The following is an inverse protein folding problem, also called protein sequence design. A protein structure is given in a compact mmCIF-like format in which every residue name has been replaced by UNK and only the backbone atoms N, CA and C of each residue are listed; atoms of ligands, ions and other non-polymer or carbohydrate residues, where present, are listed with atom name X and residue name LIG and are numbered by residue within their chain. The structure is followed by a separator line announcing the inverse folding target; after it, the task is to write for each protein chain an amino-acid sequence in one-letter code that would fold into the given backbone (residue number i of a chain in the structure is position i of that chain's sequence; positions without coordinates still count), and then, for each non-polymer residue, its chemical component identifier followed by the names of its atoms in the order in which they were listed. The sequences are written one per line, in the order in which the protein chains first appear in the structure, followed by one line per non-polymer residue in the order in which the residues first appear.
data_IF_129790634387
#
_entry.id   IF_129790634387
#
_cell.length_a   1.000
_cell.length_b   1.000
_cell.length_c   1.000
_cell.angle_alpha   90.00
_cell.angle_beta   90.00
_cell.angle_gamma   90.00
#
_symmetry.space_group_name_H-M   'P 1'
#
loop_
_entity.id
_entity.type
_entity.pdbx_description
1 polymer ?
#
# COMPACT_ATOMS: atom_id res chain seq x y z
N UNK A 1 -24.58 32.33 18.01
CA UNK A 1 -24.57 32.21 16.83
C UNK A 1 -23.07 30.62 16.61
N UNK A 2 -23.74 29.63 16.27
CA UNK A 2 -23.23 28.30 16.74
C UNK A 2 -22.21 27.97 15.17
N UNK A 3 -21.28 28.11 14.81
CA UNK A 3 -20.71 28.23 13.57
C UNK A 3 -21.21 26.52 13.04
N UNK A 4 -21.38 26.47 12.22
CA UNK A 4 -21.52 25.07 11.65
C UNK A 4 -20.31 24.78 10.83
N UNK A 5 -19.91 23.23 11.71
CA UNK A 5 -18.65 22.99 11.07
C UNK A 5 -18.61 22.46 9.79
N UNK A 6 -18.02 22.43 9.04
CA UNK A 6 -18.65 22.00 7.52
C UNK A 6 -17.96 20.71 8.08
N UNK A 7 -18.69 19.47 7.79
CA UNK A 7 -18.40 18.76 8.20
C UNK A 7 -17.93 17.50 6.58
N UNK A 8 -17.06 17.16 6.62
CA UNK A 8 -17.19 16.28 4.98
C UNK A 8 -17.51 15.13 4.73
N UNK A 9 -18.31 15.36 3.74
CA UNK A 9 -19.29 13.80 3.49
C UNK A 9 -18.78 12.28 3.51
N UNK A 10 -19.27 11.51 4.26
CA UNK A 10 -18.48 10.10 3.71
C UNK A 10 -18.02 9.61 2.66
N UNK A 11 -17.21 9.01 2.27
CA UNK A 11 -17.03 8.44 0.86
C UNK A 11 -17.80 7.57 0.14
N UNK A 12 -18.75 7.25 0.84
CA UNK A 12 -20.05 6.88 0.21
C UNK A 12 -21.22 7.83 -0.32
N UNK A 13 -21.01 8.69 0.36
CA UNK A 13 -21.96 9.63 -0.22
C UNK A 13 -21.50 10.67 -1.65
N UNK A 14 -19.92 10.90 -1.66
CA UNK A 14 -18.98 11.37 -2.41
C UNK A 14 -18.99 10.51 -3.90
N UNK A 15 -19.24 9.24 -3.47
CA UNK A 15 -18.92 8.41 -4.56
C UNK A 15 -20.73 8.15 -5.00
N UNK A 16 -21.37 7.97 -4.36
CA UNK A 16 -23.00 8.39 -5.06
C UNK A 16 -23.14 9.50 -5.39
N UNK A 17 -22.68 11.03 -5.13
CA UNK A 17 -22.80 11.88 -5.89
C UNK A 17 -22.38 11.57 -7.28
N UNK A 18 -21.06 10.98 -7.29
CA UNK A 18 -20.25 10.88 -8.60
C UNK A 18 -21.03 10.26 -9.59
N UNK A 19 -21.35 9.36 -8.99
CA UNK A 19 -22.46 8.47 -9.82
C UNK A 19 -23.58 9.21 -10.27
N UNK A 20 -24.26 10.33 -9.79
CA UNK A 20 -25.41 10.70 -10.46
C UNK A 20 -25.10 11.94 -10.74
N UNK A 21 -23.80 12.30 -10.97
CA UNK A 21 -23.43 13.49 -11.76
C UNK A 21 -22.89 12.73 -13.26
N UNK A 22 -22.17 11.88 -13.08
CA UNK A 22 -22.12 10.87 -14.14
C UNK A 22 -23.52 10.72 -15.27
N UNK A 23 -24.14 10.40 -14.39
CA UNK A 23 -25.74 9.95 -15.27
C UNK A 23 -26.37 11.40 -15.86
N UNK A 24 -26.46 12.25 -15.01
CA UNK A 24 -26.73 13.58 -15.76
C UNK A 24 -26.10 13.62 -16.43
N UNK A 25 -24.68 13.82 -16.54
CA UNK A 25 -23.73 14.61 -17.87
C UNK A 25 -24.18 13.50 -18.88
N UNK A 26 -24.58 12.29 -19.02
CA UNK A 26 -24.85 11.07 -20.04
C UNK A 26 -26.42 11.55 -20.68
N UNK A 27 -27.27 12.83 -20.30
CA UNK A 27 -27.81 13.49 -20.94
C UNK A 27 -27.28 15.00 -21.86
N UNK A 28 -26.61 15.51 -21.20
CA UNK A 28 -25.61 16.54 -22.14
C UNK A 28 -24.45 16.20 -22.93
N UNK A 29 -23.42 14.51 -22.86
CA UNK A 29 -22.90 14.62 -23.43
C UNK A 29 -22.99 13.93 -25.25
N UNK A 30 -22.89 13.88 -25.65
CA UNK A 30 -23.14 13.23 -27.30
C UNK A 30 -22.23 11.60 -27.20
N UNK A 31 -22.86 10.61 -26.88
CA UNK A 31 -22.27 9.33 -26.99
C UNK A 31 -21.88 8.83 -28.23
N UNK A 32 -20.28 8.65 -27.89
CA UNK A 32 -19.49 8.07 -28.82
C UNK A 32 -18.41 6.89 -28.82
N UNK A 33 -17.92 5.82 -29.51
CA UNK A 33 -17.51 4.60 -29.28
C UNK A 33 -16.30 4.81 -30.39
N UNK A 34 -15.29 4.00 -29.85
CA UNK A 34 -14.26 3.06 -30.74
C UNK A 34 -14.40 1.75 -30.98
N UNK A 35 -13.51 1.79 -32.35
CA UNK A 35 -13.78 0.00 -32.68
C UNK A 35 -12.54 -0.41 -32.55
N UNK A 36 -12.90 -1.56 -31.45
CA UNK A 36 -11.80 -2.30 -30.72
C UNK A 36 -11.22 -3.25 -31.35
N UNK A 37 -9.60 -3.24 -31.68
CA UNK A 37 -9.27 -4.56 -32.38
C UNK A 37 -8.35 -5.66 -30.91
N UNK A 38 -8.21 -6.82 -30.89
CA UNK A 38 -7.66 -7.25 -29.20
C UNK A 38 -8.03 -6.76 -28.00
N UNK A 39 -9.19 -6.25 -27.86
CA UNK A 39 -9.36 -5.07 -26.63
C UNK A 39 -9.27 -4.15 -26.45
N UNK A 40 -8.06 -3.23 -28.07
CA UNK A 40 -7.51 -2.12 -27.60
C UNK A 40 -8.36 -1.08 -28.44
N UNK A 41 -8.67 -0.13 -27.86
CA UNK A 41 -8.96 0.98 -29.18
C UNK A 41 -8.51 1.46 -30.00
N UNK A 42 -8.82 1.62 -31.31
CA UNK A 42 -8.14 1.85 -32.66
C UNK A 42 -7.97 3.08 -32.85
N UNK A 43 -7.13 3.89 -32.64
CA UNK A 43 -6.69 5.35 -32.78
C UNK A 43 -7.46 5.73 -33.60
N UNK A 44 -8.15 6.64 -34.10
CA UNK A 44 -9.02 7.19 -34.76
C UNK A 44 -10.35 6.99 -35.56
N UNK A 45 -10.84 5.93 -34.85
CA UNK A 45 -11.71 4.80 -34.97
C UNK A 45 -13.09 5.35 -34.27
N UNK A 46 -13.36 6.31 -33.56
CA UNK A 46 -14.04 7.67 -32.89
C UNK A 46 -15.23 7.82 -34.13
N UNK A 47 -16.62 7.45 -33.95
CA UNK A 47 -17.65 7.34 -34.47
C UNK A 47 -19.16 7.47 -33.15
N UNK A 48 -19.89 8.69 -33.64
CA UNK A 48 -21.06 9.16 -32.94
C UNK A 48 -21.80 7.63 -32.91
N UNK A 49 -22.76 7.01 -31.92
CA UNK A 49 -23.99 6.19 -31.93
C UNK A 49 -24.46 7.30 -31.18
N UNK A 50 -25.85 6.11 -30.96
CA UNK A 50 -27.35 6.35 -30.40
C UNK A 50 -27.14 6.94 -29.10
N UNK A 51 -27.88 7.99 -28.71
CA UNK A 51 -28.04 8.53 -27.26
C UNK A 51 -28.70 7.54 -26.60
N UNK A 52 -27.92 7.28 -25.28
CA UNK A 52 -28.49 6.31 -24.06
C UNK A 52 -28.40 6.77 -22.92
N UNK A 53 -29.04 8.32 -22.57
CA UNK A 53 -29.65 8.64 -21.33
C UNK A 53 -29.22 8.13 -20.44
N UNK A 54 -28.87 7.82 -19.00
CA UNK A 54 -28.95 6.81 -18.07
C UNK A 54 -30.06 7.72 -16.93
N UNK A 55 -30.80 6.79 -16.50
CA UNK A 55 -32.15 7.60 -15.18
C UNK A 55 -31.33 7.06 -14.18
N UNK A 56 -32.78 7.41 -13.00
CA UNK A 56 -32.23 7.09 -11.84
C UNK A 56 -31.90 5.35 -11.16
N UNK A 57 -32.40 4.81 -11.90
CA UNK A 57 -32.52 3.36 -12.01
C UNK A 57 -31.34 2.86 -12.63
N UNK A 58 -30.62 2.98 -13.16
CA UNK A 58 -29.30 3.18 -14.32
C UNK A 58 -28.25 2.94 -13.17
N UNK A 59 -27.92 4.49 -12.27
CA UNK A 59 -27.96 4.64 -11.32
C UNK A 59 -27.82 4.05 -9.59
N UNK A 60 -29.11 3.74 -9.67
CA UNK A 60 -28.93 2.94 -8.60
C UNK A 60 -28.47 1.31 -8.79
N UNK A 61 -28.32 0.92 -9.88
CA UNK A 61 -27.70 -0.52 -10.29
C UNK A 61 -26.42 -0.21 -10.26
N UNK A 62 -25.99 0.44 -11.02
CA UNK A 62 -24.06 0.92 -11.21
C UNK A 62 -23.47 0.60 -10.01
N UNK A 63 -23.55 0.76 -8.60
CA UNK A 63 -23.02 0.28 -7.71
C UNK A 63 -22.55 -1.08 -7.22
N UNK A 64 -23.90 -2.23 -8.19
CA UNK A 64 -23.94 -3.43 -8.74
C UNK A 64 -23.33 -3.84 -9.14
N UNK A 65 -23.46 -3.23 -10.82
CA UNK A 65 -22.61 -3.17 -11.53
C UNK A 65 -21.04 -3.41 -11.35
N UNK A 66 -20.63 -2.45 -11.42
CA UNK A 66 -18.84 -2.19 -10.93
C UNK A 66 -18.60 -2.82 -9.65
N UNK A 67 -19.25 -3.28 -8.64
CA UNK A 67 -19.15 -4.68 -7.90
C UNK A 67 -18.68 -6.12 -8.51
N UNK A 68 -19.79 -6.71 -9.41
CA UNK A 68 -19.23 -7.74 -10.56
C UNK A 68 -17.91 -7.28 -11.44
N UNK A 69 -18.23 -5.94 -12.18
CA UNK A 69 -17.10 -5.30 -12.98
C UNK A 69 -15.63 -5.71 -12.22
N UNK A 70 -15.86 -4.99 -11.16
CA UNK A 70 -14.59 -5.49 -10.08
C UNK A 70 -13.92 -6.51 -9.09
N UNK A 71 -14.51 -7.66 -9.55
CA UNK A 71 -15.10 -9.15 -8.69
C UNK A 71 -13.45 -9.34 -8.16
N UNK A 72 -12.86 -9.64 -9.03
CA UNK A 72 -11.32 -10.06 -9.20
C UNK A 72 -10.45 -9.02 -8.32
N UNK A 73 -10.89 -8.04 -8.68
CA UNK A 73 -10.05 -6.79 -7.88
C UNK A 73 -9.86 -7.00 -6.45
N UNK A 74 -11.64 -6.77 -6.15
CA UNK A 74 -12.77 -6.97 -4.74
C UNK A 74 -11.49 -8.23 -3.94
N UNK A 75 -11.91 -9.57 -4.94
CA UNK A 75 -11.10 -11.02 -3.74
C UNK A 75 -9.98 -10.55 -3.69
N UNK A 76 -8.87 -10.35 -4.62
CA UNK A 76 -7.41 -10.13 -4.49
C UNK A 76 -7.36 -9.11 -3.23
N UNK A 77 -7.93 -7.81 -3.15
CA UNK A 77 -7.75 -7.28 -2.06
C UNK A 77 -7.92 -7.70 -0.43
N UNK A 78 -9.08 -8.45 -0.92
CA UNK A 78 -9.30 -9.52 0.36
C UNK A 78 -8.47 -10.40 0.88
N UNK A 79 -7.96 -10.68 -0.44
CA UNK A 79 -6.56 -12.24 -0.18
C UNK A 79 -5.16 -11.50 0.52
N UNK A 80 -4.98 -10.42 0.09
CA UNK A 80 -3.74 -9.51 0.53
C UNK A 80 -3.88 -9.35 2.14
N UNK A 81 -5.55 -8.68 1.97
CA UNK A 81 -5.48 -7.92 3.60
C UNK A 81 -5.59 -9.29 4.67
N UNK A 82 -6.73 -10.33 4.31
CA UNK A 82 -6.34 -11.47 4.92
C UNK A 82 -4.90 -11.87 5.49
N UNK A 83 -4.02 -12.08 4.28
CA UNK A 83 -2.42 -12.62 4.49
C UNK A 83 -1.84 -11.51 5.20
N UNK A 84 -1.95 -10.15 5.18
CA UNK A 84 -1.43 -9.44 6.13
C UNK A 84 -2.33 -9.19 7.51
N UNK A 85 -3.55 -9.63 8.02
CA UNK A 85 -3.92 -9.63 9.24
C UNK A 85 -3.55 -10.92 9.51
N UNK A 86 -2.97 -12.00 8.86
CA UNK A 86 -2.54 -12.98 10.03
C UNK A 86 -1.15 -13.03 10.06
N UNK A 87 0.00 -12.31 9.13
CA UNK A 87 1.51 -12.05 9.28
C UNK A 87 1.31 -11.18 10.69
N UNK A 88 0.25 -9.97 10.22
CA UNK A 88 0.19 -8.79 11.41
C UNK A 88 0.13 -9.36 12.89
N UNK A 89 -0.73 -10.75 13.28
CA UNK A 89 -0.86 -11.33 14.63
C UNK A 89 -0.10 -12.04 15.08
N UNK A 90 1.07 -12.51 14.08
CA UNK A 90 2.10 -13.30 14.78
C UNK A 90 3.02 -12.02 15.78
N UNK A 91 3.14 -10.98 14.94
CA UNK A 91 4.07 -10.06 15.70
C UNK A 91 5.92 -10.38 14.78
N UNK A 92 5.45 -10.77 13.93
CA UNK A 92 7.17 -11.03 13.04
C UNK A 92 7.47 -10.00 12.67
N UNK A 93 6.52 -8.87 11.77
CA UNK A 93 6.59 -7.74 11.47
C UNK A 93 7.55 -6.68 12.82
N UNK A 94 6.98 -6.36 13.86
CA UNK A 94 7.32 -5.77 15.36
C UNK A 94 8.34 -6.30 15.58
N UNK A 95 8.62 -7.29 15.60
CA UNK A 95 9.90 -8.27 16.20
C UNK A 95 10.88 -7.62 15.47
N UNK A 96 10.75 -7.63 13.72
CA UNK A 96 11.75 -7.60 12.69
C UNK A 96 12.05 -5.78 13.08
N UNK A 97 11.64 -5.32 12.87
CA UNK A 97 11.65 -3.85 13.43
C UNK A 97 12.03 -3.72 14.74
N UNK A 98 12.02 -3.70 15.44
CA UNK A 98 12.36 -4.07 17.16
C UNK A 98 14.02 -3.97 16.72
N UNK A 99 14.15 -5.19 16.06
CA UNK A 99 15.32 -6.00 16.36
C UNK A 99 16.80 -5.41 15.37
N UNK A 100 16.14 -4.13 14.14
CA UNK A 100 16.65 -3.51 13.62
C UNK A 100 16.96 -2.50 14.04
N UNK A 101 15.87 -1.87 15.28
CA UNK A 101 16.18 -0.42 16.00
C UNK A 101 17.34 -1.02 17.08
N UNK A 102 17.16 -1.73 17.63
CA UNK A 102 18.06 -2.25 18.26
C UNK A 102 19.69 -2.77 17.62
N UNK A 103 19.92 -3.21 16.73
CA UNK A 103 21.01 -3.11 16.14
C UNK A 103 21.77 -1.98 15.69
N UNK A 104 20.83 -1.03 15.45
CA UNK A 104 21.18 0.39 15.18
C UNK A 104 21.08 1.54 15.78
N UNK A 105 21.43 1.22 17.38
CA UNK A 105 21.52 1.82 18.54
C UNK A 105 22.82 2.55 18.71
N UNK A 106 23.01 4.05 18.47
CA UNK A 106 23.96 4.80 18.39
C UNK A 106 24.45 4.79 16.68
N UNK A 107 23.75 4.64 16.04
CA UNK A 107 23.81 4.76 14.58
C UNK A 107 22.29 5.26 13.91
N UNK A 108 21.93 6.44 14.30
CA UNK A 108 20.14 6.75 14.79
C UNK A 108 19.79 7.49 13.11
N UNK A 109 21.20 7.56 12.34
CA UNK A 109 21.01 8.50 11.08
C UNK A 109 20.46 7.78 10.01
N UNK A 110 21.66 5.73 9.94
CA UNK A 110 20.99 5.19 9.40
C UNK A 110 19.67 4.33 9.68
N UNK A 111 19.23 4.69 11.16
CA UNK A 111 18.32 3.97 11.76
C UNK A 111 16.92 4.70 10.15
N UNK A 112 17.00 6.04 10.47
CA UNK A 112 16.01 7.12 9.44
C UNK A 112 16.15 6.27 8.06
N UNK A 113 17.13 6.34 7.66
CA UNK A 113 17.23 5.74 6.33
C UNK A 113 16.83 4.47 5.48
N UNK A 114 17.22 3.59 6.72
CA UNK A 114 16.68 2.03 6.87
C UNK A 114 15.13 1.86 6.85
N UNK A 115 14.58 2.50 7.89
CA UNK A 115 13.00 2.22 7.93
C UNK A 115 12.22 2.91 7.41
N UNK A 116 12.81 4.30 6.54
CA UNK A 116 12.20 4.41 5.58
C UNK A 116 12.17 3.95 3.92
N UNK A 117 13.60 3.00 4.18
CA UNK A 117 13.48 1.99 2.69
C UNK A 117 12.64 1.24 3.57
N UNK A 118 12.42 0.53 4.27
CA UNK A 118 11.81 -0.69 4.80
C UNK A 118 9.83 -0.17 4.36
N UNK A 119 9.36 0.93 5.23
CA UNK A 119 8.32 1.69 4.74
C UNK A 119 8.06 1.50 3.19
N UNK A 120 9.20 2.36 2.67
CA UNK A 120 9.35 2.39 0.68
C UNK A 120 8.80 0.82 0.32
N UNK A 121 9.42 0.23 0.36
CA UNK A 121 9.32 -1.37 0.25
C UNK A 121 7.69 -1.66 0.37
N UNK A 122 7.43 -1.79 1.88
CA UNK A 122 6.08 -1.87 1.91
C UNK A 122 5.20 -1.11 0.88
N UNK A 123 5.53 0.45 0.99
CA UNK A 123 4.64 1.02 -0.11
C UNK A 123 4.09 0.78 -1.12
N UNK A 124 5.60 0.37 -1.77
CA UNK A 124 5.65 0.55 -3.38
C UNK A 124 5.42 -1.17 -4.03
N UNK A 125 5.18 -2.42 -2.95
CA UNK A 125 5.23 -3.44 -3.15
C UNK A 125 3.54 -3.73 -3.15
N UNK A 126 2.93 -3.68 -1.55
CA UNK A 126 1.41 -4.04 -1.44
C UNK A 126 0.99 -2.70 -0.86
N UNK A 127 1.39 -1.66 -0.92
CA UNK A 127 0.47 -0.49 -0.84
C UNK A 127 0.09 -0.29 0.79
N UNK A 128 1.71 -0.69 1.40
CA UNK A 128 1.64 -0.03 3.63
C UNK A 128 1.32 1.08 3.22
N UNK A 129 -0.03 1.38 4.13
CA UNK A 129 -0.69 2.88 4.45
C UNK A 129 -1.22 2.85 5.69
N UNK A 130 -2.18 2.18 5.79
CA UNK A 130 -2.60 2.12 7.64
C UNK A 130 -2.04 1.06 8.33
N UNK A 131 -1.28 0.03 8.03
CA UNK A 131 -0.50 -0.78 8.85
C UNK A 131 0.81 0.17 9.06
N UNK A 132 0.51 1.41 8.77
CA UNK A 132 1.72 2.36 9.25
C UNK A 132 1.42 3.03 10.71
N UNK A 133 0.04 2.74 11.40
CA UNK A 133 -0.35 3.47 12.24
C UNK A 133 0.10 2.84 13.64
N UNK A 134 0.04 1.04 13.30
CA UNK A 134 0.91 0.57 14.47
C UNK A 134 2.06 0.45 14.64
N UNK A 135 3.24 1.65 13.87
CA UNK A 135 4.21 1.85 14.12
C UNK A 135 4.43 2.99 15.05
N UNK A 136 3.82 3.90 15.04
CA UNK A 136 3.75 4.69 16.13
C UNK A 136 4.10 5.00 16.84
N UNK A 137 3.71 4.25 17.29
CA UNK A 137 3.86 3.87 19.61
C UNK A 137 5.03 3.28 19.31
N UNK A 138 5.45 2.59 18.68
CA UNK A 138 6.81 1.82 18.68
C UNK A 138 8.25 2.99 18.52
N UNK A 139 7.64 3.86 17.32
CA UNK A 139 9.30 4.15 16.64
C UNK A 139 8.92 5.97 17.21
N UNK A 140 8.32 6.31 17.50
CA UNK A 140 8.23 8.19 18.36
C UNK A 140 9.09 8.07 19.14
N UNK A 141 8.79 7.08 20.44
CA UNK A 141 9.37 6.63 21.71
C UNK A 141 11.30 7.15 21.00
N UNK A 142 11.24 6.28 20.40
CA UNK A 142 12.77 6.05 20.03
C UNK A 142 13.08 7.56 19.15
N UNK A 143 12.87 7.62 18.59
CA UNK A 143 13.34 9.04 17.54
C UNK A 143 13.26 9.97 18.79
N UNK A 144 12.22 10.30 20.01
CA UNK A 144 12.94 11.51 21.05
C UNK A 144 13.51 11.06 21.84
N UNK A 145 14.01 9.57 22.30
CA UNK A 145 15.41 9.55 23.14
C UNK A 145 16.22 9.40 22.49
N UNK A 146 16.49 9.22 21.18
CA UNK A 146 17.62 9.65 20.36
C UNK A 146 17.92 10.89 19.95
N UNK A 147 17.41 11.96 20.64
CA UNK A 147 16.82 13.51 20.34
C UNK A 147 16.16 14.12 19.48
N UNK A 148 15.67 13.66 18.56
CA UNK A 148 15.32 14.07 17.20
C UNK A 148 13.50 14.67 18.19
N UNK A 149 13.50 15.14 17.15
CA UNK A 149 11.27 15.61 17.37
C UNK A 149 10.76 14.56 17.12
N UNK A 150 9.56 14.90 17.37
CA UNK A 150 8.27 14.09 16.79
C UNK A 150 8.27 13.92 15.50
N UNK A 151 8.30 15.53 14.62
CA UNK A 151 8.43 15.16 13.10
C UNK A 151 9.02 14.22 12.57
N UNK A 152 10.37 14.15 12.93
CA UNK A 152 11.34 13.08 12.51
C UNK A 152 10.75 12.16 12.54
N UNK A 153 10.11 11.39 13.54
CA UNK A 153 9.56 10.09 13.72
C UNK A 153 8.22 10.11 12.50
N UNK A 154 7.43 10.54 12.83
CA UNK A 154 6.21 10.67 11.69
C UNK A 154 6.92 10.74 10.40
N UNK A 155 7.66 12.17 10.24
CA UNK A 155 7.98 11.96 8.64
C UNK A 155 8.82 10.11 8.31
N UNK A 156 9.28 10.01 8.83
CA UNK A 156 10.21 8.33 8.50
C UNK A 156 9.11 7.35 8.10
N UNK A 157 8.35 7.02 8.79
CA UNK A 157 6.88 6.39 9.04
C UNK A 157 6.40 6.73 7.50
N UNK A 158 5.56 8.23 7.29
CA UNK A 158 4.54 8.50 6.69
C UNK A 158 5.01 8.61 5.17
N UNK A 159 6.36 9.27 5.18
CA UNK A 159 6.83 9.95 3.87
C UNK A 159 7.65 8.91 3.40
N UNK A 160 8.53 7.56 4.26
CA UNK A 160 8.86 6.51 3.77
C UNK A 160 7.78 5.36 3.17
N UNK A 161 6.79 5.52 4.08
CA UNK A 161 5.66 4.59 3.09
C UNK A 161 5.25 5.55 2.00
N UNK A 162 4.69 6.65 2.07
CA UNK A 162 4.59 7.75 1.02
C UNK A 162 5.05 8.05 -0.21
N UNK A 163 6.14 7.74 -0.36
CA UNK A 163 7.26 7.84 -1.06
C UNK A 163 7.00 6.13 -2.17
N UNK A 164 7.09 5.54 -1.52
CA UNK A 164 7.25 3.55 -2.15
C UNK A 164 5.23 4.13 -2.80
N UNK A 165 4.35 3.74 -1.84
CA UNK A 165 3.19 4.53 -2.52
C UNK A 165 2.62 5.17 -4.01
N UNK A 166 3.57 6.37 -3.78
CA UNK A 166 3.43 6.82 -4.64
C UNK A 166 4.18 6.46 -6.19
N UNK A 167 5.37 6.01 -5.92
CA UNK A 167 6.44 5.34 -7.15
C UNK A 167 5.25 3.92 -7.45
N UNK A 168 5.17 2.73 -6.93
CA UNK A 168 3.92 2.07 -7.03
C UNK A 168 4.21 0.79 -8.06
N UNK A 169 5.66 0.17 -7.79
CA UNK A 169 6.36 -0.43 -8.43
C UNK A 169 5.32 -1.74 -9.15
N UNK A 170 4.92 -2.43 -7.80
CA UNK A 170 3.88 -4.05 -7.94
C UNK A 170 2.76 -3.49 -7.15
N UNK A 171 2.72 -2.35 -6.95
CA UNK A 171 1.23 -1.89 -5.56
C UNK A 171 -0.12 -2.60 -6.09
N UNK A 172 -0.92 -3.63 -5.86
CA UNK A 172 -2.29 -4.35 -6.63
C UNK A 172 -2.96 -3.34 -6.24
N UNK A 173 -3.30 -1.87 -5.39
CA UNK A 173 -4.22 -1.01 -5.20
C UNK A 173 -4.60 -0.03 -5.70
N UNK A 174 -2.91 0.19 -6.63
CA UNK A 174 -2.80 1.43 -7.28
C UNK A 174 -2.49 1.27 -8.41
N UNK A 175 -1.05 0.70 -8.98
CA UNK A 175 -0.59 -0.24 -10.52
C UNK A 175 -1.94 -1.53 -10.62
N UNK A 176 -2.15 -1.96 -9.73
CA UNK A 176 -3.15 -3.52 -10.16
C UNK A 176 -4.08 -2.94 -10.71
N UNK A 177 -5.35 -2.06 -10.13
CA UNK A 177 -6.28 -1.24 -10.20
C UNK A 177 -6.11 -1.23 -11.59
N UNK A 178 -5.03 0.14 -11.72
CA UNK A 178 -5.13 1.20 -13.65
C UNK A 178 -4.63 0.08 -14.19
N UNK A 179 -4.12 -0.66 -14.69
CA UNK A 179 -3.54 -1.97 -15.04
C UNK A 179 -4.36 -2.67 -15.76
N UNK A 180 -5.27 -2.82 -14.49
CA UNK A 180 -6.71 -4.09 -14.92
C UNK A 180 -7.39 -2.77 -15.74
N UNK A 181 -7.89 -1.81 -15.68
CA UNK A 181 -8.48 -0.78 -16.43
C UNK A 181 -8.12 -0.80 -17.69
N UNK A 182 -6.82 -0.97 -18.01
CA UNK A 182 -5.81 -0.29 -18.86
C UNK A 182 -6.17 -1.44 -19.81
N UNK A 183 -5.74 -3.15 -19.63
CA UNK A 183 -6.14 -4.00 -20.55
C UNK A 183 -4.29 -4.05 -20.64
N UNK A 184 -3.93 -3.75 -19.68
CA UNK A 184 -2.09 -4.21 -19.90
C UNK A 184 -1.60 -4.92 -18.06
N UNK A 185 -0.66 -5.55 -18.43
CA UNK A 185 0.38 -6.48 -17.40
C UNK A 185 0.42 -5.10 -16.43
N UNK A 186 0.51 -5.76 -15.12
CA UNK A 186 0.77 -4.99 -13.64
C UNK A 186 2.12 -5.16 -13.68
N UNK A 187 3.14 -5.77 -14.53
CA UNK A 187 4.33 -5.66 -15.33
C UNK A 187 5.37 -4.52 -15.79
N UNK A 188 4.39 -4.23 -16.67
CA UNK A 188 4.62 -3.05 -17.66
C UNK A 188 4.75 -2.07 -17.28
N UNK A 189 6.16 -1.39 -17.36
CA UNK A 189 6.55 -0.22 -17.11
C UNK A 189 7.57 -0.09 -15.97
N UNK A 190 7.41 -1.26 -15.38
CA UNK A 190 8.18 -2.21 -14.34
C UNK A 190 9.38 -1.20 -13.71
N UNK A 191 10.25 -1.19 -14.86
CA UNK A 191 11.66 -0.66 -14.99
C UNK A 191 11.62 0.91 -14.96
N UNK A 192 10.40 1.81 -15.05
CA UNK A 192 9.80 3.29 -14.69
C UNK A 192 9.78 3.32 -13.27
N UNK A 193 8.85 2.39 -12.99
CA UNK A 193 8.23 2.81 -11.64
C UNK A 193 9.21 2.48 -10.89
N UNK A 194 10.27 1.39 -10.89
CA UNK A 194 11.54 1.06 -9.65
C UNK A 194 12.94 2.32 -10.27
N UNK A 195 12.52 3.30 -10.96
CA UNK A 195 13.26 4.34 -10.94
C UNK A 195 12.82 5.94 -10.85
N UNK A 196 11.66 5.94 -10.60
CA UNK A 196 10.79 6.73 -9.52
C UNK A 196 10.81 5.95 -8.53
N UNK A 197 10.99 5.03 -7.95
CA UNK A 197 11.10 4.45 -6.40
C UNK A 197 12.31 4.92 -6.42
N UNK A 198 13.48 4.65 -6.80
CA UNK A 198 14.79 4.88 -6.28
C UNK A 198 14.95 6.20 -6.15
N UNK A 199 14.10 7.41 -6.79
CA UNK A 199 14.49 8.62 -7.05
C UNK A 199 13.45 9.03 -5.66
N UNK A 200 12.35 9.02 -5.58
CA UNK A 200 11.17 9.61 -4.76
C UNK A 200 11.54 9.38 -3.19
N UNK A 201 11.48 8.24 -2.88
CA UNK A 201 12.88 7.28 -1.51
C UNK A 201 13.89 7.92 -1.32
N UNK A 202 14.85 8.45 -2.24
CA UNK A 202 16.29 8.97 -2.38
C UNK A 202 15.76 9.97 -1.93
N UNK A 203 15.04 11.36 -2.49
CA UNK A 203 14.59 12.68 -2.16
C UNK A 203 13.85 12.76 -0.88
N UNK A 204 13.00 11.11 -0.58
CA UNK A 204 12.39 11.36 0.79
C UNK A 204 13.32 11.29 1.91
N UNK A 205 14.62 10.54 1.69
CA UNK A 205 15.48 9.92 2.94
C UNK A 205 16.38 11.34 2.84
N UNK A 206 16.68 11.83 1.79
CA UNK A 206 17.52 12.78 1.77
C UNK A 206 17.14 14.13 2.61
N UNK A 207 16.00 14.41 2.43
CA UNK A 207 15.10 15.75 2.99
C UNK A 207 15.09 15.32 4.75
N UNK A 208 14.46 14.26 5.16
CA UNK A 208 13.73 13.34 6.31
C UNK A 208 15.46 13.24 7.44
N UNK A 209 16.34 13.43 6.23
CA UNK A 209 17.75 12.93 7.29
C UNK A 209 18.24 14.42 7.39
N UNK A 210 18.32 15.27 6.51
CA UNK A 210 18.95 16.69 6.36
C UNK A 210 17.97 17.74 7.75
N UNK A 211 16.53 17.21 7.58
CA UNK A 211 15.67 17.94 8.65
C UNK A 211 16.31 17.61 10.16
N UNK A 212 16.25 16.08 10.18
CA UNK A 212 16.34 15.84 11.40
C UNK A 212 17.93 15.83 11.96
N UNK A 213 19.03 16.04 11.11
CA UNK A 213 20.50 15.99 11.41
C UNK A 213 20.10 18.28 11.64
N UNK A 214 19.58 18.61 11.39
CA UNK A 214 19.32 19.95 11.61
C UNK A 214 18.76 20.33 13.65
N UNK A 215 17.70 19.44 13.45
CA UNK A 215 17.04 19.61 15.03
C UNK A 215 18.10 18.78 15.87
N UNK A 216 18.66 17.67 15.34
CA UNK A 216 19.51 17.21 16.64
C UNK A 216 20.65 18.15 16.98
N UNK A 217 21.23 18.57 15.98
CA UNK A 217 22.51 19.85 15.80
C UNK A 217 22.21 21.35 16.89
N UNK A 218 20.42 21.97 16.70
CA UNK A 218 20.06 22.85 17.12
C UNK A 218 18.48 22.55 17.61
N UNK A 219 18.21 22.22 18.87
CA UNK A 219 16.91 21.70 18.98
C UNK A 219 15.71 22.87 18.93
N UNK A 220 16.01 24.26 18.96
CA UNK A 220 15.66 25.10 18.18
C UNK A 220 14.30 25.77 17.34
N UNK A 221 15.34 24.60 15.77
CA UNK A 221 14.89 24.55 14.87
C UNK A 221 13.76 23.48 14.30
N UNK A 222 13.56 22.90 15.61
CA UNK A 222 12.08 22.02 15.54
C UNK A 222 11.18 22.96 15.35
N UNK A 223 9.81 22.46 14.32
CA UNK A 223 8.78 22.90 14.10
C UNK A 223 7.69 22.53 15.11
N UNK A 224 7.90 21.57 15.81
CA UNK A 224 7.16 21.81 16.92
C UNK A 224 7.30 21.34 18.94
N UNK A 225 8.45 22.00 18.52
CA UNK A 225 9.64 22.34 19.67
C UNK A 225 9.99 20.80 20.38
N UNK A 226 11.11 20.53 20.70
CA UNK A 226 11.39 19.57 21.63
C UNK A 226 11.03 19.59 23.27
N UNK A 227 10.33 18.87 23.45
CA UNK A 227 9.43 18.71 24.69
C UNK A 227 8.23 18.94 24.49
N UNK A 228 7.10 18.95 23.73
CA UNK A 228 5.82 18.78 23.94
C UNK A 228 5.20 17.38 24.04
N UNK A 229 5.74 16.54 24.32
CA UNK A 229 5.82 15.19 24.58
C UNK A 229 6.60 14.22 25.09
N UNK A 230 6.88 14.50 27.02
CA UNK A 230 7.29 14.09 27.96
C UNK A 230 5.67 12.99 27.79
N UNK A 231 5.96 12.04 26.34
CA UNK A 231 5.18 10.71 26.52
C UNK A 231 6.26 9.99 27.41
N UNK A 232 5.61 9.62 28.50
CA UNK A 232 6.30 8.56 29.24
C UNK A 232 6.23 7.48 28.61
N UNK A 233 7.53 7.22 27.77
CA UNK A 233 7.52 6.16 26.47
C UNK A 233 7.84 4.64 27.61
N UNK A 234 5.94 4.54 27.64
CA UNK A 234 6.30 3.05 27.84
C UNK A 234 7.16 2.38 26.54
N UNK A 235 8.30 2.46 26.47
CA UNK A 235 9.04 1.70 25.06
C UNK A 235 8.05 -0.22 25.10
N UNK A 236 7.06 -0.02 24.24
CA UNK A 236 6.51 -0.87 24.65
C UNK A 236 7.22 -2.42 24.45
N UNK A 237 7.31 -3.38 24.86
CA UNK A 237 8.10 -4.86 25.02
C UNK A 237 8.85 -4.88 23.72
N UNK A 238 9.96 -4.61 23.55
CA UNK A 238 10.63 -4.89 22.56
C UNK A 238 10.56 -6.43 21.95
N UNK A 239 10.02 -6.81 21.05
CA UNK A 239 10.23 -8.82 20.90
C UNK A 239 11.49 -9.03 20.68
N UNK A 240 11.56 -9.66 21.07
CA UNK A 240 13.20 -10.27 20.44
C UNK A 240 12.47 -11.16 19.19
N UNK A 241 13.21 -10.58 18.46
CA UNK A 241 12.88 -11.61 17.01
C UNK A 241 13.58 -13.11 17.13
N UNK A 242 12.36 -14.29 17.32
CA UNK A 242 12.50 -15.49 17.31
C UNK A 242 13.08 -16.18 16.54
N UNK A 243 14.15 -17.29 15.88
CA UNK A 243 13.84 -18.19 14.87
C UNK A 243 12.36 -18.62 14.12
N UNK A 244 11.45 -18.30 14.75
CA UNK A 244 9.38 -18.48 14.31
C UNK A 244 9.34 -17.53 13.54
N UNK A 245 9.50 -15.46 13.96
CA UNK A 245 9.47 -15.02 13.65
C UNK A 245 10.58 -14.62 12.44
N UNK A 246 11.67 -14.64 12.22
CA UNK A 246 12.24 -15.05 11.17
C UNK A 246 11.98 -15.83 9.82
N UNK A 247 11.31 -17.04 10.24
CA UNK A 247 10.89 -18.10 9.48
C UNK A 247 9.72 -17.40 8.55
N UNK A 248 8.37 -16.49 9.02
CA UNK A 248 7.40 -16.00 9.10
C UNK A 248 8.18 -15.26 8.25
N UNK A 249 8.95 -14.26 8.57
CA UNK A 249 9.47 -13.05 7.63
C UNK A 249 9.53 -13.29 6.44
N UNK A 250 10.27 -14.22 6.60
CA UNK A 250 11.21 -15.42 4.90
C UNK A 250 9.77 -15.75 4.14
N UNK A 251 8.82 -16.03 4.54
CA UNK A 251 7.39 -16.67 4.14
C UNK A 251 7.15 -15.61 3.48
N UNK A 252 7.01 -14.03 4.40
CA UNK A 252 5.94 -12.96 4.05
C UNK A 252 6.83 -12.43 2.27
N UNK A 253 8.28 -12.28 2.68
CA UNK A 253 9.36 -11.47 1.85
C UNK A 253 9.23 -12.73 0.45
N UNK A 254 9.50 -13.94 0.85
CA UNK A 254 9.17 -15.14 -0.46
C UNK A 254 7.72 -14.66 -1.63
N UNK A 255 6.88 -14.76 -0.29
CA UNK A 255 5.41 -14.45 -1.00
C UNK A 255 5.58 -13.40 -2.01
N UNK A 256 5.91 -11.98 -1.78
CA UNK A 256 5.75 -11.11 -2.51
C UNK A 256 7.10 -11.08 -3.81
N UNK A 257 8.19 -11.60 -3.41
CA UNK A 257 9.24 -11.98 -4.34
C UNK A 257 8.35 -12.85 -5.73
N UNK A 258 7.50 -13.89 -5.31
CA UNK A 258 7.06 -14.88 -6.00
C UNK A 258 5.71 -14.82 -6.92
N UNK A 259 5.70 -12.97 -6.02
CA UNK A 259 4.68 -12.59 -6.80
C UNK A 259 4.98 -11.65 -7.92
N UNK A 260 6.17 -10.54 -7.57
CA UNK A 260 6.74 -9.91 -8.54
C UNK A 260 7.43 -10.72 -9.92
N UNK A 261 7.73 -12.07 -9.27
CA UNK A 261 7.85 -12.69 -10.71
C UNK A 261 6.88 -13.22 -11.46
N UNK A 262 6.14 -13.79 -10.82
CA UNK A 262 4.67 -13.83 -11.50
C UNK A 262 4.33 -12.94 -12.67
N UNK A 263 4.48 -11.68 -12.22
CA UNK A 263 4.04 -10.38 -13.02
C UNK A 263 4.56 -9.67 -14.00
N UNK A 264 5.92 -10.73 -13.77
CA UNK A 264 6.78 -9.37 -14.87
C UNK A 264 6.99 -9.97 -16.56
N UNK A 265 6.47 -9.19 -17.24
CA UNK A 265 6.95 -9.69 -18.51
C UNK A 265 8.08 -9.82 -18.79
N UNK A 266 8.89 -10.84 -18.26
CA UNK A 266 10.54 -11.49 -18.96
C UNK A 266 11.00 -11.15 -20.45
N UNK A 267 10.07 -11.89 -20.83
CA UNK A 267 9.78 -11.48 -22.92
C UNK A 267 9.84 -10.36 -23.61
N UNK A 268 9.17 -9.62 -22.71
CA UNK A 268 9.45 -8.22 -23.43
C UNK A 268 10.70 -7.39 -22.82
N UNK A 269 11.04 -7.79 -22.12
CA UNK A 269 12.44 -7.48 -21.13
C UNK A 269 13.73 -7.93 -21.86
N UNK A 270 13.40 -9.25 -23.32
CA UNK A 270 14.75 -9.61 -23.72
C UNK A 270 15.33 -10.70 -22.87
N UNK A 271 14.64 -11.18 -21.54
CA UNK A 271 15.25 -11.96 -20.70
C UNK A 271 14.80 -13.82 -20.98
N UNK A 272 15.73 -14.45 -20.82
CA UNK A 272 14.67 -16.07 -21.25
C UNK A 272 14.74 -16.81 -20.00
N UNK A 273 13.59 -15.90 -19.62
CA UNK A 273 13.23 -16.36 -17.63
C UNK A 273 11.47 -16.83 -18.57
N UNK A 274 11.21 -17.89 -17.85
CA UNK A 274 9.86 -18.09 -18.07
C UNK A 274 8.96 -17.39 -17.76
N UNK A 275 7.78 -16.93 -18.82
CA UNK A 275 6.81 -15.56 -18.36
C UNK A 275 5.72 -16.56 -17.31
N UNK A 276 4.94 -16.24 -16.62
CA UNK A 276 3.88 -16.33 -15.81
C UNK A 276 2.53 -16.29 -16.21
N UNK A 277 2.49 -14.82 -16.71
CA UNK A 277 1.18 -14.05 -17.04
C UNK A 277 0.35 -14.30 -15.78
N UNK A 278 0.23 -14.05 -14.38
CA UNK A 278 -0.02 -13.83 -13.61
C UNK A 278 -0.99 -12.54 -13.45
N UNK A 279 -2.56 -12.65 -13.24
CA UNK A 279 -2.98 -12.09 -13.02
C UNK A 279 -4.12 -12.04 -11.64
N UNK A 280 -5.13 -11.25 -10.79
CA UNK A 280 -5.48 -11.58 -9.38
C UNK A 280 -5.78 -12.64 -9.32
N UNK A 281 -6.21 -13.57 -9.73
CA UNK A 281 -6.84 -15.45 -9.76
C UNK A 281 -5.86 -15.69 -8.84
N UNK A 282 -4.45 -15.77 -9.47
CA UNK A 282 -3.34 -16.30 -9.44
C UNK A 282 -2.22 -16.07 -8.01
N UNK A 283 -2.38 -14.79 -8.13
CA UNK A 283 -2.01 -13.52 -7.11
C UNK A 283 -3.06 -13.63 -5.67
N UNK A 284 -4.39 -13.88 -5.71
CA UNK A 284 -5.24 -14.01 -4.54
C UNK A 284 -4.86 -15.32 -4.05
N UNK A 285 -4.96 -16.61 -4.88
CA UNK A 285 -4.37 -18.07 -4.64
C UNK A 285 -2.78 -18.00 -3.85
N UNK A 286 -2.10 -17.03 -4.04
CA UNK A 286 -1.04 -16.97 -3.43
C UNK A 286 -0.63 -16.51 -2.72
N UNK A 287 -1.45 -14.96 -2.26
CA UNK A 287 -1.82 -14.76 -0.88
C UNK A 287 -2.74 -15.56 0.01
N UNK A 288 -3.85 -16.15 -0.33
CA UNK A 288 -4.24 -16.99 0.77
C UNK A 288 -3.33 -18.10 1.30
N UNK A 289 -2.52 -19.35 0.51
CA UNK A 289 -1.55 -20.07 0.65
C UNK A 289 -0.46 -19.68 1.35
N UNK A 290 0.23 -18.21 1.41
CA UNK A 290 0.87 -17.51 1.86
C UNK A 290 0.31 -17.62 3.48
N UNK A 291 -0.73 -16.90 3.83
CA UNK A 291 -1.78 -16.81 4.76
C UNK A 291 -1.60 -17.99 5.84
N UNK A 292 -1.94 -19.18 5.17
CA UNK A 292 -2.12 -20.47 5.57
C UNK A 292 -1.02 -21.29 6.42
N UNK A 293 -0.49 -20.93 5.03
CA UNK A 293 1.11 -20.98 5.71
C UNK A 293 1.86 -20.89 7.10
N UNK A 294 1.96 -18.97 7.36
CA UNK A 294 2.06 -17.96 8.01
C UNK A 294 1.38 -18.54 9.43
N UNK A 295 -0.03 -18.98 9.20
CA UNK A 295 -1.22 -18.97 10.26
C UNK A 295 -0.53 -21.00 10.84
N UNK A 296 -0.06 -21.96 9.97
CA UNK A 296 0.41 -22.96 10.34
C UNK A 296 1.96 -22.66 11.16
N UNK A 297 2.31 -22.04 10.82
CA UNK A 297 3.82 -21.85 11.25
C UNK A 297 3.51 -21.13 12.79
N UNK A 298 2.91 -20.29 13.16
CA UNK A 298 1.94 -19.68 13.81
C UNK A 298 1.66 -20.80 15.17
N UNK A 299 1.24 -21.64 14.36
CA UNK A 299 0.61 -22.67 15.31
C UNK A 299 -1.39 -22.41 15.62
N UNK A 300 -1.81 -21.18 14.71
CA UNK A 300 -3.05 -20.84 15.12
C UNK A 300 -3.97 -21.90 14.87
N UNK A 301 -4.96 -21.79 15.42
CA UNK A 301 -6.18 -22.62 15.56
C UNK A 301 -6.92 -22.95 14.39
N UNK A 302 -7.49 -23.74 13.82
CA UNK A 302 -8.71 -23.34 12.31
C UNK A 302 -9.28 -22.45 12.48
N UNK A 303 -9.99 -21.67 13.44
CA UNK A 303 -11.32 -21.04 13.74
C UNK A 303 -10.15 -19.91 14.00
N UNK A 304 -9.34 -19.99 14.71
CA UNK A 304 -8.57 -18.62 15.02
C UNK A 304 -7.86 -18.25 13.61
N UNK A 305 -7.31 -18.93 12.80
CA UNK A 305 -6.55 -18.76 11.82
C UNK A 305 -7.83 -18.32 10.79
N UNK A 306 -8.91 -18.76 10.50
CA UNK A 306 -10.09 -18.07 9.65
C UNK A 306 -10.50 -16.85 10.28
N UNK A 307 -10.75 -16.59 11.42
CA UNK A 307 -11.26 -15.46 12.02
C UNK A 307 -10.45 -14.05 11.65
N UNK A 308 -8.96 -14.51 12.35
CA UNK A 308 -7.65 -13.61 11.87
C UNK A 308 -7.86 -13.28 10.20
N UNK A 309 -7.67 -14.13 9.81
CA UNK A 309 -7.75 -13.83 8.10
C UNK A 309 -8.99 -12.63 7.48
N UNK A 310 -9.90 -13.37 8.56
CA UNK A 310 -11.59 -12.61 7.86
C UNK A 310 -11.66 -11.07 7.92
N UNK A 311 -10.73 -10.77 9.53
CA UNK A 311 -11.04 -9.58 10.33
C UNK A 311 -9.69 -8.36 9.62
N UNK A 312 -8.92 -9.68 8.65
CA UNK A 312 -7.66 -8.66 7.90
C UNK A 312 -8.44 -8.51 6.35
N UNK A 313 -9.13 -8.63 6.23
CA UNK A 313 -10.21 -8.93 4.52
C UNK A 313 -10.70 -7.17 4.90
#
# INVERSE_FOLDING_TARGET
MEQRKFRMPTAYTILFCLILLVAASTWFIPAGSYDYADGVPVSGSYHAVAAAPQGIGAALKAAFSGFYDAVDVCVFILMVGGFLGVVMKTGAIDAGVSNVIARLQGKESWLIAILMLFFGLGGTTYGMWEETMAFFPLLLPVFLAAGYDAVVGVAVILLGAGAGVIASTVNPFATGIAAGFAGVSLGDGILWRIIQFVLFEGIAIWYVSAYAARVKRDPSRSVVGIGAGKLHADVGHVQPLTRRHAAILMVFALTFLVMIYGVIPFDEMGLPLPVLGWWFPELSALFLVGGIVVGLMDRLGEVELAETFVSGC
#
